data_IF_697393303957
#
_entry.id   IF_697393303957
#
_cell.length_a   1.000
_cell.length_b   1.000
_cell.length_c   1.000
_cell.angle_alpha   90.00
_cell.angle_beta   90.00
_cell.angle_gamma   90.00
#
_symmetry.space_group_name_H-M   'P 1'
#
loop_
_entity.id
_entity.type
_entity.pdbx_description
1 polymer ?
#
# COMPACT_ATOMS: atom_id res chain seq x y z
N UNK A 1 51.97 6.17 -23.08
CA UNK A 1 50.35 6.43 -23.85
C UNK A 1 49.44 5.20 -23.79
N UNK A 2 50.02 3.96 -24.41
CA UNK A 2 49.40 2.58 -24.69
C UNK A 2 48.91 2.03 -22.72
N UNK A 3 49.41 2.45 -21.79
CA UNK A 3 49.17 1.73 -20.27
C UNK A 3 48.34 2.91 -19.75
N UNK A 4 48.15 3.90 -19.95
CA UNK A 4 47.07 5.46 -19.70
C UNK A 4 46.06 5.02 -20.30
N UNK A 5 45.48 4.80 -21.37
CA UNK A 5 44.63 4.30 -22.15
C UNK A 5 43.79 3.01 -21.75
N UNK A 6 44.46 2.00 -21.75
CA UNK A 6 44.29 0.96 -20.66
C UNK A 6 43.66 1.28 -19.51
N UNK A 7 44.59 1.89 -18.65
CA UNK A 7 44.18 2.13 -17.08
C UNK A 7 42.56 2.86 -17.25
N UNK A 8 42.63 4.04 -17.86
CA UNK A 8 40.98 4.59 -18.14
C UNK A 8 39.87 3.77 -18.64
N UNK A 9 40.40 3.05 -19.81
CA UNK A 9 39.51 1.63 -20.17
C UNK A 9 38.96 1.16 -19.21
N UNK A 10 39.58 -0.38 -18.01
CA UNK A 10 39.47 -0.62 -17.23
C UNK A 10 38.75 0.50 -16.04
N UNK A 11 38.96 1.99 -15.64
CA UNK A 11 38.45 2.60 -14.85
C UNK A 11 36.73 2.43 -15.05
N UNK A 12 36.60 3.21 -16.76
CA UNK A 12 35.41 3.38 -17.23
C UNK A 12 34.42 1.85 -17.65
N UNK A 13 35.33 0.78 -17.34
CA UNK A 13 34.87 -0.94 -17.13
C UNK A 13 34.07 -0.77 -15.90
N UNK A 14 34.70 -1.03 -14.60
CA UNK A 14 34.21 -0.16 -13.52
C UNK A 14 33.12 0.34 -12.83
N UNK A 15 33.09 1.03 -13.83
CA UNK A 15 31.41 1.91 -13.34
C UNK A 15 30.35 1.57 -14.32
N UNK A 16 30.35 0.97 -15.65
CA UNK A 16 29.52 0.30 -15.97
C UNK A 16 29.05 -1.44 -15.71
N UNK A 17 29.23 -1.82 -14.32
CA UNK A 17 28.70 -3.20 -13.88
C UNK A 17 28.03 -3.30 -12.93
N UNK A 18 27.68 -1.70 -12.43
CA UNK A 18 26.88 -1.01 -11.70
C UNK A 18 25.59 -1.80 -11.55
N UNK A 19 25.04 -2.02 -12.53
CA UNK A 19 23.29 -1.92 -12.51
C UNK A 19 22.57 -3.03 -13.39
N UNK A 20 23.08 -4.18 -12.47
CA UNK A 20 21.95 -4.94 -12.73
C UNK A 20 21.61 -5.90 -10.79
N UNK A 21 20.22 -5.28 -10.49
CA UNK A 21 19.84 -5.98 -9.36
C UNK A 21 19.39 -7.43 -9.35
N UNK A 22 20.43 -7.97 -8.90
CA UNK A 22 20.17 -9.69 -9.35
C UNK A 22 19.65 -9.49 -7.94
N UNK A 23 18.89 -10.89 -7.83
CA UNK A 23 17.66 -11.23 -6.90
C UNK A 23 18.98 -11.99 -6.06
N UNK A 24 19.70 -11.17 -5.09
CA UNK A 24 20.28 -11.72 -4.17
C UNK A 24 19.83 -12.18 -2.76
N UNK A 25 19.89 -13.80 -2.60
CA UNK A 25 19.33 -14.73 -1.48
C UNK A 25 20.17 -14.42 -0.08
N UNK A 26 18.73 -14.27 0.38
CA UNK A 26 19.28 -14.02 2.27
C UNK A 26 18.65 -15.00 3.25
N UNK A 27 19.54 -15.31 3.95
CA UNK A 27 18.85 -16.46 5.09
C UNK A 27 17.60 -15.89 6.46
N UNK A 28 16.92 -16.48 6.74
CA UNK A 28 15.87 -16.52 7.18
C UNK A 28 16.48 -15.62 8.38
N UNK A 29 17.43 -15.75 9.22
CA UNK A 29 17.65 -15.13 10.07
C UNK A 29 18.01 -13.52 10.07
N UNK A 30 18.55 -12.94 8.63
CA UNK A 30 18.90 -12.12 8.20
C UNK A 30 17.79 -10.85 8.00
N UNK A 31 16.73 -11.73 7.55
CA UNK A 31 15.03 -10.87 7.40
C UNK A 31 14.91 -10.64 9.11
N UNK A 32 14.88 -11.23 9.92
CA UNK A 32 14.61 -11.02 11.16
C UNK A 32 15.38 -10.02 12.05
N UNK A 33 16.34 -9.19 11.70
CA UNK A 33 16.83 -8.91 12.09
C UNK A 33 17.18 -7.12 11.85
N UNK A 34 15.78 -7.25 10.95
CA UNK A 34 14.83 -6.09 10.70
C UNK A 34 13.58 -5.67 11.45
N UNK A 35 13.84 -4.24 12.41
CA UNK A 35 12.98 -3.79 13.44
C UNK A 35 12.48 -2.45 12.85
N UNK A 36 11.40 -2.41 13.73
CA UNK A 36 10.67 -0.68 13.90
C UNK A 36 11.95 -0.16 14.22
N UNK A 37 11.98 0.92 13.85
CA UNK A 37 12.21 2.16 13.99
C UNK A 37 13.95 2.03 13.25
N UNK A 38 14.50 1.05 12.97
CA UNK A 38 15.54 0.81 11.97
C UNK A 38 15.46 2.19 10.71
N UNK A 39 16.58 2.96 11.01
CA UNK A 39 16.59 3.68 9.46
C UNK A 39 17.08 2.89 8.00
N UNK A 40 16.87 4.06 6.93
CA UNK A 40 16.92 3.51 5.64
C UNK A 40 18.49 2.63 5.45
N UNK A 41 19.69 3.31 5.64
CA UNK A 41 20.79 2.69 6.15
C UNK A 41 21.37 1.71 6.19
N UNK A 42 20.74 1.72 7.69
CA UNK A 42 20.48 -0.19 8.33
C UNK A 42 19.38 -1.02 7.81
N UNK A 43 18.84 -0.44 6.85
CA UNK A 43 17.96 -1.28 5.99
C UNK A 43 18.75 -1.77 4.39
N UNK A 44 19.02 -0.48 3.98
CA UNK A 44 20.24 -0.82 2.75
C UNK A 44 21.29 -2.04 3.01
N UNK A 45 21.40 -1.75 4.31
CA UNK A 45 22.89 -2.72 5.19
C UNK A 45 22.73 -4.53 4.83
N UNK A 46 21.10 -4.04 5.16
CA UNK A 46 20.83 -6.04 5.40
C UNK A 46 20.21 -6.26 4.13
N UNK A 47 19.05 -5.58 3.34
CA UNK A 47 18.31 -5.98 2.20
C UNK A 47 19.11 -5.19 0.84
N UNK A 48 20.16 -4.56 0.52
CA UNK A 48 20.59 -3.91 -0.14
C UNK A 48 20.26 -2.92 -0.56
N UNK A 49 20.01 -2.07 -1.83
CA UNK A 49 19.02 -1.02 -2.68
C UNK A 49 17.53 -2.15 -3.20
N UNK A 50 16.55 -0.60 -2.89
CA UNK A 50 15.02 -1.46 -2.97
C UNK A 50 15.00 -2.00 -4.54
N UNK A 51 14.22 -2.83 -4.66
CA UNK A 51 13.84 -3.07 -6.39
C UNK A 51 12.28 -2.09 -6.79
N UNK A 52 11.92 -1.59 -5.37
CA UNK A 52 10.61 -0.37 -5.61
C UNK A 52 10.96 0.52 -4.68
N UNK A 53 10.35 1.76 -5.09
CA UNK A 53 10.51 2.75 -4.14
C UNK A 53 9.60 3.21 -4.49
N UNK A 54 8.08 3.99 -3.84
CA UNK A 54 7.15 4.85 -3.67
C UNK A 54 7.04 5.59 -2.38
N UNK A 55 6.63 6.68 -2.90
CA UNK A 55 6.62 7.78 -2.00
C UNK A 55 5.05 8.43 -2.00
N UNK A 56 3.95 7.85 -0.69
CA UNK A 56 2.97 9.26 -0.43
C UNK A 56 3.48 9.87 0.43
N UNK A 57 2.62 11.12 0.79
CA UNK A 57 2.60 11.98 1.68
C UNK A 57 3.07 12.32 2.81
N UNK A 58 3.11 11.04 3.51
CA UNK A 58 2.90 10.19 5.24
C UNK A 58 4.46 9.15 4.80
N UNK A 59 4.39 8.27 4.00
CA UNK A 59 4.85 7.07 4.41
C UNK A 59 5.71 7.03 3.20
N UNK A 60 7.09 6.85 2.94
CA UNK A 60 8.05 6.17 2.04
C UNK A 60 7.75 5.03 2.09
N UNK A 61 7.65 4.24 0.91
CA UNK A 61 7.55 3.01 0.98
C UNK A 61 8.42 2.06 0.04
N UNK A 62 9.16 0.99 0.48
CA UNK A 62 10.39 0.26 -0.25
C UNK A 62 9.93 -1.12 -0.22
N UNK A 63 10.13 -1.85 -1.60
CA UNK A 63 9.80 -3.28 -1.99
C UNK A 63 11.07 -3.65 -2.53
N UNK A 64 11.37 -5.09 -2.02
CA UNK A 64 12.53 -5.76 -2.42
C UNK A 64 11.32 -7.22 -2.56
N UNK A 65 12.78 -7.67 -3.23
CA UNK A 65 12.24 -9.58 -3.71
C UNK A 65 13.55 -10.18 -3.55
N UNK A 66 13.54 -11.15 -2.29
CA UNK A 66 14.30 -11.86 -2.15
C UNK A 66 14.35 -13.67 -1.96
N UNK A 67 15.05 -14.21 -2.28
CA UNK A 67 15.12 -15.85 -2.35
C UNK A 67 15.73 -15.91 -1.13
N UNK A 68 14.60 -16.60 0.03
CA UNK A 68 14.89 -16.56 1.54
C UNK A 68 15.03 -18.09 1.79
N UNK A 69 16.54 -18.50 1.89
CA UNK A 69 16.49 -20.19 2.08
C UNK A 69 15.68 -20.61 3.43
N UNK A 70 15.20 -21.42 2.72
CA UNK A 70 14.46 -22.47 3.51
C UNK A 70 12.83 -21.97 3.44
N UNK A 71 12.88 -20.64 2.79
CA UNK A 71 11.46 -20.57 1.89
C UNK A 71 11.03 -21.24 0.54
N UNK A 72 9.87 -21.35 0.18
CA UNK A 72 9.27 -21.57 -1.24
C UNK A 72 9.61 -20.29 -2.41
N UNK A 73 9.94 -20.80 -3.24
CA UNK A 73 10.00 -19.23 -3.92
C UNK A 73 10.64 -18.09 -3.69
N UNK A 74 9.99 -17.07 -4.22
CA UNK A 74 10.56 -15.49 -3.91
C UNK A 74 9.80 -14.81 -3.00
N UNK A 75 10.03 -14.53 -1.96
CA UNK A 75 9.64 -13.27 -0.84
C UNK A 75 9.74 -11.77 -1.08
N UNK A 76 8.59 -11.56 -1.23
CA UNK A 76 8.16 -10.18 -0.90
C UNK A 76 8.37 -8.98 0.65
N UNK A 77 9.70 -8.38 0.77
CA UNK A 77 9.60 -7.83 1.83
C UNK A 77 8.85 -6.16 1.63
N UNK A 78 7.93 -5.76 1.96
CA UNK A 78 7.66 -4.34 2.05
C UNK A 78 8.16 -3.42 3.06
N UNK A 79 8.33 -2.69 3.08
CA UNK A 79 8.84 -1.59 4.06
C UNK A 79 8.06 -0.50 3.99
N UNK A 80 7.76 0.43 4.97
CA UNK A 80 7.11 1.57 5.28
C UNK A 80 7.95 2.72 6.34
N UNK A 81 8.79 3.96 5.89
CA UNK A 81 9.46 4.46 6.75
C UNK A 81 8.25 5.94 6.92
N UNK A 82 8.53 6.23 7.96
CA UNK A 82 7.82 7.62 8.50
C UNK A 82 8.88 8.19 9.32
N UNK A 83 9.30 9.61 8.97
CA UNK A 83 11.08 10.34 9.27
C UNK A 83 11.85 9.45 9.12
N UNK A 84 12.24 8.79 7.84
CA UNK A 84 13.08 7.84 8.08
C UNK A 84 13.69 6.78 8.27
N UNK A 85 12.35 6.29 9.50
CA UNK A 85 12.81 5.20 10.40
C UNK A 85 11.40 4.25 9.92
N UNK A 86 11.60 2.75 9.91
CA UNK A 86 11.04 1.38 9.67
C UNK A 86 9.47 2.17 10.34
N UNK A 87 8.36 2.07 10.00
CA UNK A 87 7.21 1.97 11.18
C UNK A 87 6.51 0.69 10.55
N UNK A 88 6.60 0.18 9.47
CA UNK A 88 5.82 -1.04 8.93
C UNK A 88 6.62 -2.05 8.41
N UNK A 89 6.58 -3.12 8.50
CA UNK A 89 7.17 -4.77 7.54
C UNK A 89 5.84 -5.65 7.31
N UNK A 90 5.78 -6.12 6.06
CA UNK A 90 5.32 -7.38 5.56
C UNK A 90 6.32 -8.10 4.95
N UNK A 91 6.33 -9.69 4.99
CA UNK A 91 6.86 -10.34 3.95
C UNK A 91 6.32 -11.56 3.93
N UNK A 92 5.85 -11.66 2.28
CA UNK A 92 5.24 -13.00 1.83
C UNK A 92 5.59 -13.49 0.43
N UNK A 93 5.42 -14.93 0.68
CA UNK A 93 5.72 -15.66 -1.12
C UNK A 93 5.13 -14.54 -2.31
N UNK A 94 6.26 -14.45 -2.89
CA UNK A 94 5.42 -14.30 -4.47
C UNK A 94 4.77 -14.93 -4.87
N UNK A 95 3.01 -14.82 -5.24
CA UNK A 95 2.74 -15.79 -5.85
C UNK A 95 3.40 -16.01 -7.47
N UNK A 96 3.45 -17.15 -7.55
CA UNK A 96 4.22 -17.32 -9.21
C UNK A 96 2.69 -17.96 -9.85
N UNK A 97 1.75 -16.82 -10.39
CA UNK A 97 0.36 -17.24 -10.88
C UNK A 97 -0.32 -18.08 -10.08
N UNK A 98 -1.74 -17.99 -9.53
CA UNK A 98 -2.80 -19.02 -9.46
C UNK A 98 -2.92 -19.51 -10.83
N UNK A 99 -3.26 -20.80 -10.95
CA UNK A 99 -4.33 -21.18 -11.80
C UNK A 99 -5.35 -20.70 -12.50
N UNK A 100 -5.54 -19.91 -13.54
CA UNK A 100 -6.91 -19.53 -13.39
C UNK A 100 -8.16 -20.29 -13.40
N UNK A 101 -8.24 -20.21 -12.55
CA UNK A 101 -10.00 -21.39 -12.23
C UNK A 101 -11.09 -20.76 -12.79
N UNK A 102 -11.12 -21.27 -13.91
CA UNK A 102 -12.73 -21.05 -14.51
C UNK A 102 -13.35 -21.60 -13.82
N UNK A 103 -14.21 -21.13 -13.22
CA UNK A 103 -15.07 -21.21 -12.30
C UNK A 103 -16.43 -21.27 -12.89
N UNK A 104 -17.36 -22.61 -13.12
CA UNK A 104 -18.56 -22.05 -13.74
C UNK A 104 -19.90 -21.45 -12.55
N UNK A 105 -20.52 -20.61 -12.80
CA UNK A 105 -21.15 -20.28 -12.07
C UNK A 105 -22.30 -20.94 -11.46
N UNK A 106 -22.56 -21.11 -9.94
CA UNK A 106 -22.88 -22.19 -8.89
C UNK A 106 -23.73 -21.55 -8.07
N UNK A 107 -24.97 -20.91 -8.04
CA UNK A 107 -26.02 -20.80 -7.85
C UNK A 107 -25.85 -20.56 -6.03
N UNK A 108 -27.19 -19.84 -5.57
CA UNK A 108 -26.86 -19.27 -4.22
C UNK A 108 -27.17 -20.27 -3.13
N UNK A 109 -26.28 -20.47 -1.97
CA UNK A 109 -26.75 -20.85 -0.92
C UNK A 109 -25.51 -21.24 0.25
N UNK A 110 -25.43 -21.10 1.17
CA UNK A 110 -24.69 -21.24 2.45
C UNK A 110 -23.98 -20.19 3.64
N UNK A 111 -24.45 -19.40 4.28
CA UNK A 111 -23.77 -18.70 5.08
C UNK A 111 -22.43 -19.08 5.43
N UNK A 112 -21.16 -18.73 5.30
CA UNK A 112 -20.17 -18.90 5.85
C UNK A 112 -20.10 -18.01 7.28
N UNK A 113 -19.70 -18.53 8.32
CA UNK A 113 -19.60 -18.20 10.03
C UNK A 113 -18.58 -16.76 9.68
N UNK A 114 -19.12 -15.75 10.03
CA UNK A 114 -18.89 -14.35 9.71
C UNK A 114 -17.99 -14.24 11.22
N UNK A 115 -16.70 -14.40 10.91
CA UNK A 115 -15.65 -14.41 12.49
C UNK A 115 -15.32 -13.08 13.45
N UNK A 116 -16.01 -12.42 13.85
CA UNK A 116 -16.22 -11.48 14.45
C UNK A 116 -14.45 -10.69 14.73
N UNK A 117 -13.22 -10.37 13.63
CA UNK A 117 -12.50 -9.41 13.77
C UNK A 117 -12.49 -8.34 14.42
N UNK A 118 -12.35 -8.16 15.88
CA UNK A 118 -12.18 -7.11 16.88
C UNK A 118 -11.43 -6.26 16.35
N UNK A 119 -11.53 -5.42 15.80
CA UNK A 119 -9.99 -4.10 15.24
C UNK A 119 -10.48 -3.15 16.08
N UNK A 120 -9.93 -3.38 16.91
CA UNK A 120 -9.83 -2.03 17.82
C UNK A 120 -9.42 -0.71 16.93
N UNK A 121 -10.45 -0.22 16.89
CA UNK A 121 -9.72 0.99 16.15
C UNK A 121 -9.23 1.63 14.93
N UNK A 122 -8.49 0.77 14.05
CA UNK A 122 -7.67 0.55 12.94
C UNK A 122 -8.66 0.43 11.26
N UNK A 123 -9.63 0.93 11.36
CA UNK A 123 -10.36 0.27 10.31
C UNK A 123 -10.44 -0.95 9.44
N UNK A 124 -10.52 -1.24 8.21
CA UNK A 124 -10.10 -2.67 7.85
C UNK A 124 -8.68 -2.86 7.95
N UNK A 125 -8.16 -4.32 7.78
CA UNK A 125 -6.61 -4.33 7.64
C UNK A 125 -6.08 -4.05 5.87
N UNK A 126 -4.38 -3.29 6.04
CA UNK A 126 -4.22 -3.13 4.90
C UNK A 126 -4.56 -3.96 3.59
N UNK A 127 -4.40 -5.10 3.78
CA UNK A 127 -4.64 -5.94 2.74
C UNK A 127 -6.09 -5.83 2.54
N UNK A 128 -6.94 -5.95 3.08
CA UNK A 128 -8.08 -5.97 2.52
C UNK A 128 -9.03 -4.24 2.18
N UNK A 129 -7.84 -3.57 2.26
CA UNK A 129 -8.16 -2.38 1.88
C UNK A 129 -7.56 -2.21 0.23
N UNK A 130 -5.98 -2.29 0.11
CA UNK A 130 -5.67 -2.14 -1.02
C UNK A 130 -6.03 -3.47 -1.67
N UNK A 131 -6.57 -4.26 -1.45
CA UNK A 131 -7.45 -4.96 -2.33
C UNK A 131 -9.07 -4.73 -3.13
N UNK A 132 -9.57 -3.89 -1.98
CA UNK A 132 -10.92 -2.98 -2.69
C UNK A 132 -10.48 -1.92 -3.58
N UNK A 133 -9.51 -1.00 -2.38
CA UNK A 133 -8.71 -0.20 -3.64
C UNK A 133 -8.24 0.02 -4.71
N UNK A 134 -7.24 -0.96 -5.14
CA UNK A 134 -6.81 -1.46 -6.39
C UNK A 134 -8.36 -2.10 -7.71
N UNK A 135 -9.03 -2.37 -6.34
CA UNK A 135 -10.47 -2.93 -7.66
C UNK A 135 -11.33 -1.78 -8.14
N UNK A 136 -11.40 -0.82 -7.32
CA UNK A 136 -12.07 0.74 -7.53
C UNK A 136 -11.37 1.35 -8.49
N UNK A 137 -10.05 1.33 -7.93
CA UNK A 137 -9.01 2.39 -9.21
C UNK A 137 -9.02 0.96 -10.71
N UNK A 138 -8.88 0.58 -10.34
CA UNK A 138 -8.80 -0.26 -11.65
C UNK A 138 -9.80 -0.10 -13.09
N UNK A 139 -11.21 0.51 -12.32
CA UNK A 139 -12.48 0.61 -13.22
C UNK A 139 -11.77 1.86 -13.68
N UNK A 140 -12.44 1.99 -15.39
CA UNK A 140 -12.15 2.75 -15.84
C UNK A 140 -13.26 3.80 -15.58
N UNK A 141 -14.27 4.20 -15.72
CA UNK A 141 -15.27 4.82 -15.58
C UNK A 141 -15.73 5.23 -13.73
N UNK A 142 -16.12 6.57 -13.74
CA UNK A 142 -16.31 7.14 -12.46
C UNK A 142 -17.89 6.11 -11.63
N UNK A 143 -18.76 5.91 -12.64
CA UNK A 143 -19.79 5.62 -11.82
C UNK A 143 -19.52 3.46 -11.09
N UNK A 144 -18.41 2.50 -12.47
CA UNK A 144 -18.59 1.59 -11.80
C UNK A 144 -17.78 1.75 -11.10
N UNK A 145 -16.47 2.58 -10.44
CA UNK A 145 -15.82 3.04 -9.54
C UNK A 145 -16.50 2.96 -7.98
N UNK A 146 -17.91 3.53 -8.52
CA UNK A 146 -18.46 3.83 -6.81
C UNK A 146 -19.56 3.07 -6.45
N UNK A 147 -20.09 2.23 -7.73
CA UNK A 147 -20.50 1.07 -7.59
C UNK A 147 -19.61 -0.09 -6.68
N UNK A 148 -19.03 -0.40 -7.40
CA UNK A 148 -17.50 -1.53 -6.89
C UNK A 148 -17.44 -0.66 -5.17
N UNK A 149 -17.19 0.68 -5.18
CA UNK A 149 -16.91 1.14 -3.54
C UNK A 149 -18.03 0.79 -2.89
N UNK A 150 -19.58 1.07 -3.22
CA UNK A 150 -20.26 0.72 -2.29
C UNK A 150 -20.63 -0.17 -1.77
N UNK A 151 -20.95 -1.45 -3.10
CA UNK A 151 -20.70 -3.48 -2.92
C UNK A 151 -19.58 -3.77 -2.28
N UNK A 152 -18.13 -2.95 -2.36
CA UNK A 152 -17.34 -3.42 -1.40
C UNK A 152 -16.96 -3.17 -0.27
N UNK A 153 -17.60 -2.24 0.24
CA UNK A 153 -17.57 -1.22 1.50
C UNK A 153 -18.31 -2.04 2.91
N UNK A 154 -19.61 -2.49 2.18
CA UNK A 154 -20.13 -2.90 3.29
C UNK A 154 -20.23 -2.84 4.22
N UNK A 155 -21.09 -3.77 5.34
CA UNK A 155 -20.75 -3.13 6.85
C UNK A 155 -19.17 -3.18 7.36
N UNK A 156 -17.90 -3.26 6.25
CA UNK A 156 -16.99 -3.01 6.73
C UNK A 156 -16.25 -1.73 7.75
N UNK A 157 -15.67 -1.53 8.68
CA UNK A 157 -14.84 -0.43 9.12
C UNK A 157 -14.09 0.15 8.60
N UNK A 158 -13.97 1.71 8.23
CA UNK A 158 -12.55 2.12 7.78
C UNK A 158 -12.36 3.16 8.45
N UNK A 159 -10.29 3.54 8.52
CA UNK A 159 -10.36 4.78 9.14
C UNK A 159 -10.29 6.13 8.57
N UNK A 160 -9.92 6.64 8.98
CA UNK A 160 -9.98 8.40 7.95
C UNK A 160 -9.00 8.25 7.02
N UNK A 161 -7.34 7.66 7.75
CA UNK A 161 -6.67 7.71 6.71
C UNK A 161 -7.22 7.11 5.45
N UNK A 162 -7.26 5.56 5.54
CA UNK A 162 -8.13 5.16 4.11
C UNK A 162 -8.75 5.96 3.45
N UNK A 163 -10.03 6.59 4.06
CA UNK A 163 -11.25 7.09 3.44
C UNK A 163 -10.37 8.29 2.78
N UNK A 164 -9.07 8.84 2.96
CA UNK A 164 -8.38 9.96 2.25
C UNK A 164 -7.59 9.54 0.68
N UNK A 165 -7.57 7.84 1.28
CA UNK A 165 -6.84 7.52 0.56
C UNK A 165 -7.61 6.94 -0.87
N UNK A 166 -8.88 6.41 -0.43
CA UNK A 166 -9.86 6.11 -1.40
C UNK A 166 -9.93 7.47 -2.13
N UNK A 167 -10.33 8.62 -1.55
CA UNK A 167 -10.58 10.12 -2.04
C UNK A 167 -10.05 10.26 -2.97
N UNK A 168 -8.35 10.15 -2.65
CA UNK A 168 -7.51 10.60 -3.64
C UNK A 168 -7.42 9.60 -5.24
N UNK A 169 -8.15 8.65 -5.17
CA UNK A 169 -8.43 8.59 -6.77
C UNK A 169 -8.74 9.35 -7.50
N UNK A 170 -9.71 10.14 -7.33
CA UNK A 170 -10.27 11.51 -7.59
C UNK A 170 -9.08 12.97 -7.67
N UNK A 171 -9.20 14.03 -8.85
CA UNK A 171 -8.65 14.91 -8.74
C UNK A 171 -9.40 15.90 -8.31
N UNK A 172 -10.74 16.04 -8.51
CA UNK A 172 -11.39 17.06 -8.20
C UNK A 172 -12.14 16.74 -6.39
N UNK A 173 -12.68 17.84 -5.91
CA UNK A 173 -13.44 17.93 -4.65
C UNK A 173 -14.90 17.41 -5.10
N UNK A 174 -15.22 18.14 -6.02
CA UNK A 174 -16.97 17.56 -5.85
C UNK A 174 -16.69 15.84 -5.77
N UNK A 175 -15.88 15.04 -6.86
CA UNK A 175 -15.76 13.73 -6.73
C UNK A 175 -15.14 13.42 -5.61
N UNK A 176 -14.24 13.44 -4.94
CA UNK A 176 -13.76 13.29 -3.39
C UNK A 176 -15.19 13.35 -2.66
N UNK A 177 -15.89 14.18 -2.50
CA UNK A 177 -17.11 14.73 -1.66
C UNK A 177 -18.25 13.10 -1.96
N UNK A 178 -18.01 12.62 -3.22
CA UNK A 178 -19.18 11.82 -3.73
C UNK A 178 -18.42 10.14 -2.91
N UNK A 179 -17.39 10.12 -2.95
CA UNK A 179 -16.92 9.55 -2.62
C UNK A 179 -17.19 9.15 -0.71
N UNK A 180 -17.09 10.34 -0.07
CA UNK A 180 -17.11 10.63 1.39
C UNK A 180 -18.47 10.01 1.80
N UNK A 181 -19.27 10.95 0.78
CA UNK A 181 -20.50 10.35 0.97
C UNK A 181 -20.98 8.50 1.59
N UNK A 182 -20.40 8.16 0.24
CA UNK A 182 -20.25 6.57 0.58
C UNK A 182 -19.90 5.76 1.88
N UNK A 183 -18.49 6.53 2.39
CA UNK A 183 -17.81 6.12 3.07
C UNK A 183 -17.85 6.60 4.63
N UNK A 184 -18.58 7.95 4.81
CA UNK A 184 -19.13 8.51 6.02
C UNK A 184 -19.73 7.21 7.18
N UNK A 185 -20.44 6.56 6.90
CA UNK A 185 -21.36 5.55 7.65
C UNK A 185 -20.23 4.31 8.23
N UNK A 186 -19.30 4.19 7.77
CA UNK A 186 -18.82 3.06 8.32
C UNK A 186 -16.96 3.55 8.45
N UNK A 187 -16.86 5.15 8.85
CA UNK A 187 -15.65 5.47 9.47
C UNK A 187 -15.73 4.96 11.12
N UNK A 188 -14.42 4.56 11.33
CA UNK A 188 -14.39 3.91 12.59
C UNK A 188 -13.65 4.89 13.61
N UNK A 189 -12.60 5.62 13.24
CA UNK A 189 -11.85 6.67 14.14
C UNK A 189 -12.38 7.86 13.86
N UNK A 190 -13.22 8.26 14.44
CA UNK A 190 -13.86 9.92 14.35
C UNK A 190 -13.00 10.76 15.12
N UNK A 191 -12.08 10.55 15.42
CA UNK A 191 -11.33 11.54 16.59
C UNK A 191 -10.48 12.34 15.34
N UNK A 192 -10.34 11.39 14.08
CA UNK A 192 -9.53 12.03 13.22
C UNK A 192 -10.16 12.49 12.07
N UNK A 193 -11.18 12.80 12.20
CA UNK A 193 -11.87 13.44 10.86
C UNK A 193 -11.04 14.73 10.15
N UNK A 194 -10.20 15.45 10.68
CA UNK A 194 -9.66 16.77 10.45
C UNK A 194 -8.81 16.11 9.52
N UNK A 195 -8.13 15.18 9.26
CA UNK A 195 -7.49 14.44 7.74
C UNK A 195 -8.19 14.49 6.45
N UNK A 196 -10.04 13.92 7.01
CA UNK A 196 -10.65 13.89 5.52
C UNK A 196 -11.10 15.55 5.05
N UNK A 197 -11.01 16.38 6.11
CA UNK A 197 -11.11 17.58 5.90
C UNK A 197 -10.02 18.60 4.98
N UNK A 198 -8.76 18.23 5.92
CA UNK A 198 -7.85 18.60 5.51
C UNK A 198 -6.82 18.01 4.02
N UNK A 199 -7.74 17.19 3.30
CA UNK A 199 -7.13 16.40 1.94
C UNK A 199 -8.22 17.11 1.61
N UNK A 200 -9.23 18.18 1.11
CA UNK A 200 -9.81 18.72 0.37
C UNK A 200 -9.08 20.37 -0.36
N UNK A 201 -9.16 20.74 -1.16
CA UNK A 201 -8.49 21.64 -1.64
C UNK A 201 -9.02 23.26 -1.27
N UNK A 202 -10.53 23.13 -1.37
CA UNK A 202 -11.95 24.13 -0.83
C UNK A 202 -12.16 24.46 0.15
N UNK A 203 -12.32 25.47 0.67
CA UNK A 203 -13.11 25.71 2.51
C UNK A 203 -14.51 25.38 2.00
N UNK A 204 -15.17 25.75 0.89
CA UNK A 204 -16.47 25.13 0.74
C UNK A 204 -16.50 23.82 0.82
N UNK A 205 -15.78 22.51 0.28
CA UNK A 205 -15.32 21.04 0.19
C UNK A 205 -15.48 21.14 1.61
N UNK A 206 -14.37 21.26 2.59
CA UNK A 206 -14.40 21.29 3.89
C UNK A 206 -15.59 21.20 4.07
N UNK A 207 -16.38 22.43 4.38
CA UNK A 207 -17.45 22.82 5.00
C UNK A 207 -18.92 21.42 4.72
N UNK A 208 -18.65 20.97 3.64
CA UNK A 208 -19.40 19.77 2.91
C UNK A 208 -18.94 18.79 4.07
N UNK A 209 -17.68 18.48 3.97
CA UNK A 209 -17.04 17.21 4.51
C UNK A 209 -17.74 17.09 5.93
N UNK A 210 -17.81 18.57 6.66
CA UNK A 210 -17.80 18.37 7.51
C UNK A 210 -19.45 18.37 8.50
N UNK A 211 -20.56 18.88 7.51
CA UNK A 211 -21.91 18.11 7.17
C UNK A 211 -21.99 16.78 6.83
N UNK A 212 -21.28 16.13 6.40
CA UNK A 212 -21.47 14.74 5.49
C UNK A 212 -20.79 13.76 6.91
N UNK A 213 -19.95 14.53 7.94
CA UNK A 213 -19.38 13.68 8.62
C UNK A 213 -19.82 13.80 10.19
N UNK A 214 -21.35 15.02 10.54
CA UNK A 214 -22.23 15.39 11.04
C UNK A 214 -21.56 15.83 12.55
N UNK A 215 -20.31 16.40 11.88
CA UNK A 215 -19.62 17.92 12.96
C UNK A 215 -20.83 18.51 13.24
N UNK A 216 -20.91 19.25 14.18
CA UNK A 216 -21.70 20.20 14.27
C UNK A 216 -21.00 21.30 14.50
N UNK A 217 -21.53 22.67 14.10
CA UNK A 217 -21.00 24.30 13.95
C UNK A 217 -21.04 24.19 15.62
#
# INVERSE_FOLDING_TARGET
MKTIKLTLALLAFAICMGSCAMILGIDSNTLMKIQKGMTKEEITSILGQPMHRSFDHEVEGWRYEKSISGAPGITIIDLGFVDGKVTYMDSYEKYTNPPVAVYPSVEIGGEAPSRPHVSGGRGMNERDFLSLYNKVKSKPFKDDQLDLLEAGIGNRGLSCKQCVRMMSIYRFDDDKLEVLKILAPNISDRENYDEIINALDFISSEEKARSILGIKK
#
